data_IF_354751536349
#
_entry.id   IF_354751536349
#
_cell.length_a   1.000
_cell.length_b   1.000
_cell.length_c   1.000
_cell.angle_alpha   90.00
_cell.angle_beta   90.00
_cell.angle_gamma   90.00
#
_symmetry.space_group_name_H-M   'P 1'
#
loop_
_entity.id
_entity.type
_entity.pdbx_description
1 polymer ?
#
# COMPACT_ATOMS: atom_id res chain seq x y z
N UNK A 1 17.69 -0.75 -16.00
CA UNK A 1 16.48 -1.16 -15.10
C UNK A 1 16.66 -2.19 -14.04
N UNK A 2 16.49 -2.15 -12.98
CA UNK A 2 16.50 -3.15 -11.62
C UNK A 2 15.63 -4.06 -11.52
N UNK A 3 15.11 -4.70 -12.19
CA UNK A 3 14.09 -5.49 -12.10
C UNK A 3 14.19 -6.00 -10.58
N UNK A 4 13.23 -5.06 -9.67
CA UNK A 4 12.55 -5.53 -8.53
C UNK A 4 12.70 -7.38 -8.29
N UNK A 5 12.54 -8.35 -7.63
CA UNK A 5 12.12 -9.38 -7.45
C UNK A 5 11.13 -9.46 -6.76
N UNK A 6 10.19 -9.89 -7.54
CA UNK A 6 8.77 -9.81 -7.07
C UNK A 6 8.79 -10.38 -5.40
N UNK A 7 9.67 -11.35 -5.05
CA UNK A 7 9.36 -11.78 -4.01
C UNK A 7 9.90 -10.69 -2.72
N UNK A 8 10.99 -9.95 -2.94
CA UNK A 8 11.22 -8.68 -1.73
C UNK A 8 10.20 -7.83 -1.87
N UNK A 9 9.42 -7.53 -2.73
CA UNK A 9 7.78 -6.98 -2.47
C UNK A 9 7.16 -7.38 -1.83
N UNK A 10 6.69 -8.86 -1.96
CA UNK A 10 5.67 -9.68 -1.02
C UNK A 10 6.27 -10.08 0.05
N UNK A 11 7.17 -9.66 0.47
CA UNK A 11 8.23 -10.24 1.69
C UNK A 11 9.07 -9.26 2.46
N UNK A 12 8.02 -8.11 2.88
CA UNK A 12 8.65 -6.92 3.53
C UNK A 12 8.32 -7.26 5.30
N UNK A 13 9.28 -6.54 5.92
CA UNK A 13 9.19 -6.70 7.60
C UNK A 13 8.07 -5.60 7.85
N UNK A 14 7.41 -6.23 8.67
CA UNK A 14 6.38 -4.95 9.32
C UNK A 14 6.70 -3.67 10.12
N UNK A 15 6.03 -2.70 9.44
CA UNK A 15 6.15 -1.02 9.90
C UNK A 15 5.77 -1.01 11.25
N UNK A 16 4.91 -1.82 12.00
CA UNK A 16 3.93 -1.41 12.89
C UNK A 16 4.40 -0.62 13.78
N UNK A 17 5.75 -0.58 14.33
CA UNK A 17 6.50 0.03 15.32
C UNK A 17 7.70 0.47 15.01
N UNK A 18 8.00 1.01 13.38
CA UNK A 18 8.89 2.00 13.18
C UNK A 18 7.93 3.01 12.17
N UNK A 19 6.67 3.18 12.41
CA UNK A 19 6.16 4.25 12.08
C UNK A 19 5.46 4.99 13.24
N UNK A 20 4.55 6.25 13.01
CA UNK A 20 3.85 6.78 13.91
C UNK A 20 2.49 6.27 13.88
N UNK A 21 1.67 5.52 15.26
CA UNK A 21 0.34 5.33 14.99
C UNK A 21 -0.39 5.66 13.69
N UNK A 22 -0.46 7.29 14.01
CA UNK A 22 -1.36 7.67 12.97
C UNK A 22 -1.04 7.49 11.39
N UNK A 23 0.42 7.20 11.33
CA UNK A 23 0.94 6.69 9.99
C UNK A 23 -0.05 4.98 9.76
N UNK A 24 0.33 4.26 10.88
CA UNK A 24 0.02 3.10 10.46
C UNK A 24 -1.59 2.76 10.71
N UNK A 25 -2.16 3.57 11.49
CA UNK A 25 -3.58 2.94 11.04
C UNK A 25 -3.60 3.78 9.82
N UNK A 26 -3.34 4.80 9.37
CA UNK A 26 -3.19 5.02 7.76
C UNK A 26 -3.11 3.76 6.68
N UNK A 27 -1.80 3.28 7.10
CA UNK A 27 -2.05 2.18 6.17
C UNK A 27 -2.71 1.22 6.32
N UNK A 28 -3.27 1.05 7.20
CA UNK A 28 -4.46 -0.27 7.75
C UNK A 28 -5.71 0.44 6.76
N UNK A 29 -6.21 1.29 6.82
CA UNK A 29 -7.12 1.89 5.79
C UNK A 29 -6.98 1.97 4.77
N UNK A 30 -5.83 2.31 4.22
CA UNK A 30 -5.06 2.34 2.53
C UNK A 30 -4.93 0.50 2.36
N UNK A 31 -4.74 -0.30 3.04
CA UNK A 31 -4.79 -1.60 2.60
C UNK A 31 -6.03 -2.23 2.24
N UNK A 32 -7.09 -1.92 3.56
CA UNK A 32 -8.45 -2.08 3.38
C UNK A 32 -9.11 -1.67 2.26
N UNK A 33 -9.17 -0.29 1.63
CA UNK A 33 -9.32 0.09 0.83
C UNK A 33 -9.17 -0.10 -0.59
N UNK A 34 -7.31 -0.54 -0.80
CA UNK A 34 -7.11 -1.77 -1.85
C UNK A 34 -7.99 -2.81 -2.09
N UNK A 35 -8.20 -3.74 -0.99
CA UNK A 35 -9.24 -4.94 -0.71
C UNK A 35 -10.22 -4.68 -1.26
N UNK A 36 -10.93 -3.56 -0.82
CA UNK A 36 -12.27 -3.33 -1.09
C UNK A 36 -12.83 -2.54 -2.89
N UNK A 37 -11.17 -1.93 -3.19
CA UNK A 37 -11.63 -1.90 -4.32
C UNK A 37 -11.31 -2.84 -5.28
N UNK A 38 -10.89 -4.10 -5.23
CA UNK A 38 -10.57 -5.10 -5.57
C UNK A 38 -11.96 -5.81 -5.72
N UNK A 39 -12.44 -6.09 -4.45
CA UNK A 39 -13.81 -7.01 -4.25
C UNK A 39 -14.79 -5.89 -5.36
N UNK A 40 -15.19 -4.91 -5.54
CA UNK A 40 -15.80 -4.05 -6.05
C UNK A 40 -15.97 -4.14 -7.75
N UNK A 41 -14.42 -4.37 -8.31
CA UNK A 41 -13.96 -4.85 -9.90
C UNK A 41 -13.76 -3.33 -10.14
N UNK A 42 -13.49 -2.37 -9.27
CA UNK A 42 -12.59 -0.79 -9.67
C UNK A 42 -11.22 -1.03 -9.92
N UNK A 43 -10.72 -2.16 -9.87
CA UNK A 43 -9.34 -2.18 -10.18
C UNK A 43 -9.00 -2.34 -11.66
N UNK A 44 -7.50 -1.79 -12.31
CA UNK A 44 -7.40 -2.01 -13.57
C UNK A 44 -5.64 -2.96 -13.45
N UNK A 45 -5.88 -4.11 -13.01
CA UNK A 45 -4.56 -4.93 -12.67
C UNK A 45 -3.90 -4.28 -11.99
N UNK A 46 -2.61 -3.92 -12.40
CA UNK A 46 -1.28 -3.03 -11.65
C UNK A 46 -1.80 -1.37 -12.02
N UNK A 47 -2.58 -1.21 -12.49
CA UNK A 47 -2.32 0.20 -13.42
C UNK A 47 -2.40 1.06 -12.61
N UNK A 48 -3.79 1.36 -12.30
CA UNK A 48 -4.37 2.36 -11.53
C UNK A 48 -4.00 2.14 -10.23
N UNK A 49 -4.07 3.32 -8.89
CA UNK A 49 -3.81 3.22 -7.93
C UNK A 49 -4.88 4.29 -6.80
N UNK A 50 -4.65 4.14 -5.58
CA UNK A 50 -5.44 4.60 -4.54
C UNK A 50 -4.29 5.29 -3.61
N UNK A 51 -4.25 6.65 -3.34
CA UNK A 51 -3.36 7.29 -2.43
C UNK A 51 -3.99 7.79 -0.79
N UNK A 52 -3.33 8.16 0.10
CA UNK A 52 -3.67 8.47 1.21
C UNK A 52 -2.58 8.97 1.88
N UNK A 53 -2.41 10.67 2.17
CA UNK A 53 -1.95 11.35 3.03
C UNK A 53 -1.51 10.69 4.01
N UNK A 54 -0.08 10.94 4.52
CA UNK A 54 0.47 10.65 5.63
C UNK A 54 -0.22 11.70 6.87
N UNK A 55 -0.44 11.46 7.73
CA UNK A 55 -1.11 11.98 8.64
C UNK A 55 0.00 12.58 9.50
N UNK A 56 0.11 14.26 9.92
CA UNK A 56 1.16 14.85 10.05
C UNK A 56 1.73 15.50 9.18
N UNK A 57 2.20 14.52 7.94
CA UNK A 57 3.44 14.88 7.29
C UNK A 57 2.44 15.24 5.78
N UNK A 58 2.57 16.32 5.38
CA UNK A 58 1.98 17.03 4.47
C UNK A 58 2.31 16.88 3.11
N UNK A 59 3.21 16.26 2.87
CA UNK A 59 4.44 16.39 2.10
C UNK A 59 4.47 14.93 1.62
N UNK A 60 3.55 13.56 2.06
CA UNK A 60 3.93 12.50 1.89
C UNK A 60 2.45 11.87 1.97
N UNK A 61 2.67 10.58 0.67
CA UNK A 61 1.99 9.86 0.24
C UNK A 61 2.24 9.03 0.45
N UNK A 62 1.09 7.66 0.94
CA UNK A 62 1.30 6.15 1.16
C UNK A 62 0.82 6.18 -0.19
N UNK A 63 1.04 4.64 -1.25
CA UNK A 63 0.74 4.82 -2.70
C UNK A 63 1.08 3.18 -2.35
N UNK A 64 0.63 2.17 -3.31
CA UNK A 64 1.50 0.52 -3.32
C UNK A 64 2.34 0.43 -3.92
N UNK A 65 3.52 -0.56 -4.27
CA UNK A 65 4.33 -0.91 -4.65
C UNK A 65 3.60 -0.86 -5.81
N UNK A 66 4.35 -0.89 -7.00
CA UNK A 66 3.87 -0.66 -8.66
C UNK A 66 3.39 -1.98 -9.03
N UNK A 67 4.45 -3.16 -8.80
CA UNK A 67 4.48 -4.37 -9.38
C UNK A 67 3.23 -5.36 -8.21
N UNK A 68 2.64 -4.52 -7.37
CA UNK A 68 1.56 -5.54 -6.98
C UNK A 68 0.51 -5.56 -7.51
N UNK A 69 -0.33 -6.69 -7.12
CA UNK A 69 -1.87 -6.78 -7.30
C UNK A 69 -2.56 -6.33 -6.39
N UNK A 70 -3.83 -5.62 -6.52
CA UNK A 70 -4.81 -5.07 -5.04
C UNK A 70 -5.02 -5.71 -4.26
N UNK A 71 -5.38 -7.12 -4.15
CA UNK A 71 -5.52 -7.66 -3.09
C UNK A 71 -4.17 -8.08 -1.98
N UNK A 72 -2.98 -7.79 -3.11
CA UNK A 72 -1.69 -8.26 -2.56
C UNK A 72 -0.65 -7.09 -1.82
N UNK A 73 -1.52 -5.94 -1.37
CA UNK A 73 -1.41 -4.85 -0.61
C UNK A 73 -1.47 -5.30 0.94
N UNK A 74 -0.76 -4.74 1.58
CA UNK A 74 -0.95 -5.21 2.90
C UNK A 74 -0.84 -3.49 3.95
N UNK A 75 -0.64 -3.18 5.29
CA UNK A 75 0.30 -2.22 5.45
C UNK A 75 1.67 -1.77 5.94
N UNK A 76 2.29 -3.16 5.54
CA UNK A 76 3.64 -3.17 5.31
C UNK A 76 4.39 -2.72 4.47
#
# INVERSE_FOLDING_TARGET
MATQDIRTIRNVQSLKANVSTDEWNARIDLAACYRLVRSNGWNMNIFNHVSARVPGEPNYFLIKAHALLWDEVTAS
#
